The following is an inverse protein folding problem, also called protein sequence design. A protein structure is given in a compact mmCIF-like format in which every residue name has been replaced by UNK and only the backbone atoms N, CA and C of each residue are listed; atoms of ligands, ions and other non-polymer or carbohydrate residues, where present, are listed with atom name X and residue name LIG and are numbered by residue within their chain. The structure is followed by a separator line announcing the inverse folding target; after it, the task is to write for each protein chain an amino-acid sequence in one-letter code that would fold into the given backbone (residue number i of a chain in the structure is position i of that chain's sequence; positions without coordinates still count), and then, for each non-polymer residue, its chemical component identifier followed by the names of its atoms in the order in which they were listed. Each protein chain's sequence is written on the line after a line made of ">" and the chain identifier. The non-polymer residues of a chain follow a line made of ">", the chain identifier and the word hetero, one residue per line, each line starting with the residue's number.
data_IF_905057247762
#
_entry.id   IF_905057247762
#
_cell.length_a   1.000
_cell.length_b   1.000
_cell.length_c   1.000
_cell.angle_alpha   90.00
_cell.angle_beta   90.00
_cell.angle_gamma   90.00
#
_symmetry.space_group_name_H-M   'P 1'
#
loop_
_entity.id
_entity.type
_entity.pdbx_description
1 polymer ?
#
# COMPACT_ATOMS: atom_id res chain seq x y z
N UNK A 1 17.78 9.56 17.01
CA UNK A 1 17.21 8.96 17.67
C UNK A 1 16.17 9.94 18.74
N UNK A 2 17.01 10.60 19.54
CA UNK A 2 15.57 11.88 19.71
C UNK A 2 15.08 12.13 18.84
N UNK A 3 15.58 12.85 17.54
CA UNK A 3 14.64 13.57 16.69
C UNK A 3 13.20 12.50 16.88
N UNK A 4 13.65 11.06 16.37
CA UNK A 4 12.59 9.91 15.54
C UNK A 4 11.64 10.12 16.94
N UNK A 5 12.06 10.28 18.38
CA UNK A 5 11.13 9.98 19.64
C UNK A 5 10.43 11.67 19.01
N UNK A 6 10.46 12.58 19.53
CA UNK A 6 9.95 13.91 19.19
C UNK A 6 8.79 13.46 17.88
N UNK A 7 9.32 13.00 16.68
CA UNK A 7 8.36 12.89 15.61
C UNK A 7 7.18 11.83 16.06
N UNK A 8 7.66 10.76 16.66
CA UNK A 8 6.49 10.29 16.86
C UNK A 8 5.87 10.08 18.33
N UNK A 9 5.86 11.38 18.96
CA UNK A 9 5.43 11.54 20.32
C UNK A 9 5.62 10.27 21.22
N UNK A 10 6.58 10.22 21.66
CA UNK A 10 7.22 9.35 22.66
C UNK A 10 8.59 9.47 23.26
N UNK A 11 8.94 10.78 23.12
CA UNK A 11 9.73 11.36 24.05
C UNK A 11 9.15 12.05 25.73
N UNK A 12 9.76 11.38 26.71
CA UNK A 12 9.19 11.91 27.50
C UNK A 12 8.61 12.89 28.07
N UNK A 13 9.02 13.91 27.55
CA UNK A 13 8.21 15.58 27.48
C UNK A 13 6.94 15.97 26.56
N UNK A 14 6.57 14.74 25.63
CA UNK A 14 5.35 14.38 24.79
C UNK A 14 4.14 14.23 25.58
N UNK A 15 2.94 14.31 24.79
CA UNK A 15 2.01 14.04 25.33
C UNK A 15 1.79 12.66 26.31
N UNK A 16 1.97 12.20 25.16
CA UNK A 16 1.74 10.57 25.42
C UNK A 16 3.56 10.12 25.56
N UNK A 17 4.30 10.66 26.20
CA UNK A 17 5.81 10.42 26.11
C UNK A 17 5.77 9.06 26.92
N UNK A 18 6.88 8.45 26.78
CA UNK A 18 7.57 6.84 27.48
C UNK A 18 8.59 7.69 28.83
N UNK A 19 8.72 7.04 29.92
CA UNK A 19 9.41 7.55 30.77
C UNK A 19 10.91 6.82 30.25
N UNK A 20 11.87 7.03 30.49
CA UNK A 20 12.93 6.58 30.13
C UNK A 20 13.51 5.33 30.45
N UNK A 21 12.77 4.96 32.11
CA UNK A 21 13.05 3.81 32.85
C UNK A 21 12.14 2.85 32.58
N UNK A 22 10.97 3.00 31.82
CA UNK A 22 9.79 2.07 31.41
C UNK A 22 9.97 1.14 30.72
N UNK A 23 9.84 -0.53 31.22
CA UNK A 23 10.49 -1.81 30.41
C UNK A 23 9.47 -1.92 29.02
N UNK A 24 9.72 -2.43 28.20
CA UNK A 24 9.16 -2.20 26.75
C UNK A 24 8.19 -3.28 27.12
N UNK A 25 8.00 -4.45 27.82
CA UNK A 25 7.00 -5.35 28.01
C UNK A 25 5.59 -3.99 28.44
N UNK A 26 5.97 -2.99 28.79
CA UNK A 26 4.59 -2.22 30.20
C UNK A 26 4.28 -1.18 28.68
N UNK A 27 5.05 -0.98 27.21
CA UNK A 27 3.99 -0.47 26.62
C UNK A 27 3.39 -0.81 25.64
N UNK A 28 2.06 0.04 24.85
CA UNK A 28 1.11 -0.51 24.17
C UNK A 28 2.37 -0.96 22.67
N UNK A 29 1.54 -1.91 22.11
CA UNK A 29 2.18 -2.21 20.83
C UNK A 29 2.28 -0.75 19.70
N UNK A 30 1.31 0.23 19.83
CA UNK A 30 1.51 1.34 18.96
C UNK A 30 2.68 1.97 19.84
N UNK A 31 3.16 1.88 20.91
CA UNK A 31 3.83 2.81 21.38
C UNK A 31 5.40 2.14 21.18
N UNK A 32 5.69 0.44 21.50
CA UNK A 32 6.29 0.07 21.23
C UNK A 32 7.02 -0.10 20.07
N UNK A 33 5.91 -0.08 18.46
CA UNK A 33 6.89 0.13 17.34
C UNK A 33 6.89 1.51 17.11
N UNK A 34 6.69 2.78 17.47
CA UNK A 34 7.33 3.68 18.06
C UNK A 34 8.72 3.97 17.79
N UNK A 35 8.62 3.23 19.05
CA UNK A 35 10.35 3.18 19.94
C UNK A 35 11.10 2.05 18.85
N UNK A 36 10.50 1.41 18.56
CA UNK A 36 11.17 0.57 17.53
C UNK A 36 11.87 1.23 16.05
N UNK A 37 10.76 1.74 15.98
CA UNK A 37 11.05 2.70 14.11
C UNK A 37 12.13 3.94 14.52
N UNK A 38 11.98 4.69 15.68
CA UNK A 38 12.43 5.58 16.02
C UNK A 38 14.36 4.88 16.29
N UNK A 39 13.95 3.75 16.84
CA UNK A 39 15.63 2.99 17.24
C UNK A 39 16.46 2.42 16.14
N UNK A 40 15.00 1.98 15.32
CA UNK A 40 15.90 1.70 13.42
C UNK A 40 16.42 2.63 12.45
N UNK A 41 15.27 3.62 12.39
CA UNK A 41 15.21 4.74 11.54
C UNK A 41 16.93 5.83 12.22
N UNK A 42 17.24 5.59 13.29
CA UNK A 42 18.54 6.25 14.20
C UNK A 42 19.65 5.90 14.00
N UNK A 43 19.42 4.34 12.60
CA UNK A 43 20.72 3.73 12.66
C UNK A 43 21.66 4.61 11.32
N UNK A 44 20.55 5.14 10.56
CA UNK A 44 21.04 5.69 9.56
C UNK A 44 22.00 4.68 8.21
N UNK A 45 21.33 3.99 7.99
CA UNK A 45 21.62 2.90 7.23
C UNK A 45 21.01 2.88 5.85
N UNK A 46 22.05 2.26 4.79
CA UNK A 46 21.46 2.53 3.44
C UNK A 46 20.14 1.97 2.72
N UNK A 47 19.93 0.74 3.81
CA UNK A 47 18.94 -0.51 3.53
C UNK A 47 17.54 -0.15 5.02
N UNK A 48 16.51 0.27 4.91
CA UNK A 48 15.70 -0.23 6.18
C UNK A 48 14.54 -1.27 5.82
N UNK A 49 14.62 -2.48 6.47
CA UNK A 49 13.78 -3.35 6.61
C UNK A 49 12.60 -3.08 7.57
N UNK A 50 11.26 -2.67 7.46
CA UNK A 50 9.76 -2.86 8.05
C UNK A 50 9.10 -3.67 7.75
N UNK A 51 9.12 -4.40 8.96
CA UNK A 51 7.58 -5.46 8.86
C UNK A 51 6.47 -4.85 9.42
N UNK A 52 5.01 -4.85 8.47
CA UNK A 52 4.28 -3.89 9.43
C UNK A 52 4.12 -2.81 10.01
N UNK A 53 4.93 -2.10 9.51
CA UNK A 53 5.28 -0.74 10.19
C UNK A 53 4.28 0.16 10.10
N UNK A 54 3.04 0.19 9.76
CA UNK A 54 2.01 0.94 10.07
C UNK A 54 0.94 0.14 10.48
N UNK A 55 0.64 -1.19 10.53
CA UNK A 55 -0.40 -2.15 11.51
C UNK A 55 -0.69 -1.57 12.42
N UNK A 56 -0.44 -1.50 14.05
CA UNK A 56 -0.30 -0.76 14.93
C UNK A 56 -0.42 0.54 15.34
N UNK A 57 -0.27 1.43 14.22
CA UNK A 57 -0.41 3.30 14.52
C UNK A 57 -2.07 3.23 14.07
N UNK A 58 -2.10 4.25 15.13
CA UNK A 58 -3.36 4.94 14.55
C UNK A 58 -3.37 5.86 13.34
N UNK A 59 -3.94 5.83 12.50
CA UNK A 59 -4.36 6.87 11.23
C UNK A 59 -3.27 8.39 10.67
N UNK A 60 -3.23 9.15 11.95
CA UNK A 60 -2.27 10.35 12.14
C UNK A 60 -1.00 9.86 11.88
N UNK A 61 -0.63 8.80 12.81
CA UNK A 61 0.82 8.33 13.35
C UNK A 61 1.39 7.47 11.77
N UNK A 62 0.19 6.53 11.39
CA UNK A 62 0.60 6.56 9.90
C UNK A 62 0.99 7.30 8.87
N UNK A 63 0.11 8.56 8.76
CA UNK A 63 0.72 10.03 7.73
C UNK A 63 2.02 9.89 7.71
N UNK A 64 2.37 10.23 9.45
CA UNK A 64 3.47 10.68 9.63
C UNK A 64 4.66 9.69 9.48
N UNK A 65 4.48 8.28 9.64
CA UNK A 65 5.13 7.48 9.08
C UNK A 65 5.99 7.53 8.20
N UNK A 66 4.80 7.99 6.85
CA UNK A 66 4.99 7.38 5.36
C UNK A 66 5.61 8.90 5.15
N UNK A 67 5.70 10.24 6.23
CA UNK A 67 6.18 11.70 5.77
C UNK A 67 7.68 10.97 6.17
N UNK A 68 7.82 10.77 7.65
CA UNK A 68 9.25 10.13 8.17
C UNK A 68 10.20 9.75 6.94
N UNK A 69 9.43 8.31 6.49
CA UNK A 69 10.11 7.60 5.42
C UNK A 69 10.27 8.23 4.22
N UNK A 70 9.95 9.00 3.63
CA UNK A 70 9.97 10.56 2.54
C UNK A 70 11.17 10.67 3.07
N UNK A 71 11.26 11.42 4.06
CA UNK A 71 12.47 12.23 4.77
C UNK A 71 13.83 11.48 4.91
N UNK A 72 13.31 10.60 5.13
CA UNK A 72 14.84 9.04 5.40
C UNK A 72 15.55 9.01 4.13
N UNK A 73 14.47 8.89 2.97
CA UNK A 73 14.88 8.57 1.87
C UNK A 73 15.83 9.65 1.08
N UNK A 74 15.08 10.62 1.32
CA UNK A 74 15.54 12.38 1.00
C UNK A 74 16.97 12.93 1.28
N UNK A 75 17.37 12.40 2.71
CA UNK A 75 18.11 12.88 3.49
C UNK A 75 19.16 12.05 2.54
N UNK A 76 19.29 10.75 2.11
CA UNK A 76 20.59 10.27 1.35
C UNK A 76 20.75 10.01 0.24
N UNK A 77 20.14 11.43 -0.08
CA UNK A 77 20.85 11.86 -1.42
C UNK A 77 20.72 10.46 -2.97
N UNK A 78 19.88 10.02 -2.52
CA UNK A 78 19.63 8.31 -3.24
C UNK A 78 20.29 7.43 -2.97
N UNK A 79 21.02 7.58 -2.02
CA UNK A 79 21.51 6.01 -1.40
C UNK A 79 20.88 5.23 -0.67
N UNK A 80 19.83 5.67 -0.31
CA UNK A 80 18.85 5.13 0.90
C UNK A 80 18.02 4.50 0.29
N UNK A 81 17.12 3.22 0.40
CA UNK A 81 16.25 2.59 0.18
C UNK A 81 15.15 2.15 1.73
N UNK A 82 14.20 1.96 1.30
CA UNK A 82 13.51 1.47 2.46
C UNK A 82 12.34 0.07 1.92
N UNK A 83 12.18 -0.99 2.64
CA UNK A 83 11.94 -2.06 2.09
C UNK A 83 10.78 -2.76 3.35
N UNK A 84 9.73 -2.37 2.58
CA UNK A 84 8.20 -2.75 3.85
C UNK A 84 7.50 -3.73 3.36
N UNK A 85 6.78 -4.30 4.12
CA UNK A 85 6.03 -5.34 3.92
C UNK A 85 4.73 -5.13 4.22
N UNK A 86 3.04 -4.58 3.77
CA UNK A 86 2.21 -4.70 4.79
C UNK A 86 1.01 -5.09 3.72
N UNK A 87 -0.02 -5.06 4.71
CA UNK A 87 -1.42 -5.65 4.14
C UNK A 87 -2.72 -4.40 4.38
N UNK A 88 -1.80 -3.26 4.85
CA UNK A 88 -2.55 -2.01 4.12
C UNK A 88 -2.25 -1.06 3.43
N UNK A 89 -2.46 -1.77 2.15
CA UNK A 89 -1.50 -0.54 0.84
C UNK A 89 -2.03 0.19 0.39
N UNK A 90 -2.96 0.78 0.84
CA UNK A 90 -3.74 2.66 0.76
C UNK A 90 -3.08 3.14 1.81
N UNK A 91 -2.55 2.83 3.18
CA UNK A 91 -1.85 3.47 3.73
C UNK A 91 -0.83 4.43 3.41
N UNK A 92 0.66 3.42 2.56
CA UNK A 92 1.28 2.99 2.36
C UNK A 92 1.72 3.37 0.38
N UNK A 93 0.49 3.59 -0.42
CA UNK A 93 0.84 3.89 -1.36
C UNK A 93 1.43 4.94 -2.11
N UNK A 94 1.32 6.36 -1.34
CA UNK A 94 1.86 7.83 -1.38
C UNK A 94 3.14 7.75 -1.49
N UNK A 95 4.27 6.64 -0.64
CA UNK A 95 5.52 6.68 -0.83
C UNK A 95 5.87 4.99 -1.32
N UNK A 96 5.18 4.72 -1.85
CA UNK A 96 5.71 3.24 -2.56
C UNK A 96 6.10 3.62 -3.86
N UNK A 97 7.16 3.48 -4.34
CA UNK A 97 7.60 3.61 -5.89
C UNK A 97 7.55 2.08 -6.73
N UNK A 98 7.99 0.70 -5.99
CA UNK A 98 7.91 -0.14 -6.69
C UNK A 98 7.16 -1.06 -5.56
N UNK A 99 6.45 -2.13 -6.46
CA UNK A 99 5.36 -3.05 -5.37
C UNK A 99 5.76 -4.13 -6.49
N UNK A 100 6.08 -5.52 -5.17
CA UNK A 100 5.47 -6.90 -5.15
C UNK A 100 4.65 -7.23 -4.33
N UNK A 101 3.91 -7.96 -5.35
CA UNK A 101 2.22 -8.47 -4.84
C UNK A 101 2.83 -10.30 -4.79
N UNK A 102 2.14 -10.11 -3.74
CA UNK A 102 2.53 -11.80 -3.25
C UNK A 102 0.78 -12.15 -2.83
N UNK A 103 0.86 -13.71 -3.25
CA UNK A 103 -0.49 -14.63 -2.84
C UNK A 103 0.11 -15.90 -2.78
N UNK A 104 0.01 -16.84 -1.54
CA UNK A 104 -0.12 -17.98 -1.14
C UNK A 104 1.74 -18.27 -1.62
N UNK A 105 2.47 -17.37 -0.48
CA UNK A 105 3.75 -17.71 -1.51
C UNK A 105 4.74 -17.37 -2.37
N UNK A 106 3.71 -16.83 -3.42
CA UNK A 106 4.44 -16.74 -4.58
C UNK A 106 3.78 -15.15 -5.45
N UNK A 107 4.98 -14.84 -6.07
CA UNK A 107 4.74 -13.00 -6.67
C UNK A 107 4.13 -13.53 -7.58
N UNK A 108 2.87 -12.32 -7.72
CA UNK A 108 1.24 -12.39 -8.49
C UNK A 108 1.43 -11.44 -9.60
N UNK A 109 2.17 -10.15 -9.21
CA UNK A 109 2.23 -8.99 -9.64
C UNK A 109 4.02 -8.75 -9.65
N UNK A 110 4.86 -7.28 -10.35
CA UNK A 110 5.66 -6.94 -9.59
C UNK A 110 6.00 -5.47 -10.74
N UNK A 111 6.22 -4.61 -10.00
CA UNK A 111 6.66 -3.36 -10.73
C UNK A 111 6.58 -1.63 -10.49
N UNK A 112 7.14 -0.71 -10.73
CA UNK A 112 6.82 0.68 -10.49
C UNK A 112 5.49 1.05 -9.97
N UNK A 113 4.88 1.44 -9.65
CA UNK A 113 3.39 1.86 -9.10
C UNK A 113 2.86 2.57 -10.52
N UNK A 114 3.72 3.48 -10.92
CA UNK A 114 3.13 4.36 -12.22
C UNK A 114 2.98 3.07 -13.45
N UNK A 115 3.27 2.48 -13.24
CA UNK A 115 3.74 1.48 -15.02
C UNK A 115 2.52 0.82 -14.64
N UNK A 116 2.51 0.39 -13.36
CA UNK A 116 1.09 -0.90 -12.87
C UNK A 116 -0.16 0.25 -13.30
N UNK A 117 -0.41 1.56 -12.30
CA UNK A 117 -1.44 1.98 -13.20
C UNK A 117 -1.46 2.33 -14.11
N UNK A 118 -0.49 2.62 -15.44
CA UNK A 118 -0.71 2.66 -16.65
C UNK A 118 -1.36 1.18 -17.39
N UNK A 119 -0.76 -0.17 -16.80
CA UNK A 119 -1.60 -1.13 -17.10
C UNK A 119 -2.57 -1.69 -16.96
N UNK A 120 -3.13 -1.40 -15.35
CA UNK A 120 -4.19 -1.51 -15.41
C UNK A 120 -5.41 -0.11 -15.19
N UNK A 121 -6.26 -0.59 -15.97
CA UNK A 121 -7.55 0.38 -16.12
C UNK A 121 -8.58 0.42 -15.07
N UNK A 122 -8.92 1.31 -14.30
CA UNK A 122 -10.41 0.88 -13.58
C UNK A 122 -11.34 1.41 -14.48
N UNK A 123 -12.69 0.49 -14.78
CA UNK A 123 -13.79 0.56 -15.52
C UNK A 123 -14.74 0.60 -14.38
N UNK A 124 -15.96 1.25 -14.58
CA UNK A 124 -17.39 1.56 -14.50
C UNK A 124 -18.15 1.36 -15.59
N UNK A 125 -19.22 0.88 -15.36
CA UNK A 125 -20.27 1.05 -16.45
C UNK A 125 -21.44 0.39 -16.33
N UNK A 126 -22.42 0.49 -16.93
CA UNK A 126 -24.04 0.51 -16.35
C UNK A 126 -24.17 -0.74 -16.28
N UNK A 127 -25.17 -1.68 -15.84
CA UNK A 127 -25.71 -2.85 -15.70
C UNK A 127 -26.02 -3.75 -16.75
N UNK A 128 -26.59 -2.95 -17.90
CA UNK A 128 -26.94 -3.52 -19.33
C UNK A 128 -25.96 -4.04 -20.02
N UNK A 129 -24.65 -3.57 -20.04
CA UNK A 129 -22.99 -3.72 -20.13
C UNK A 129 -22.53 -4.97 -19.30
N UNK A 130 -23.36 -4.98 -18.69
CA UNK A 130 -22.00 -6.24 -17.50
C UNK A 130 -21.66 -7.33 -17.91
N UNK A 131 -22.72 -7.96 -18.45
CA UNK A 131 -22.39 -9.55 -19.09
C UNK A 131 -21.66 -9.33 -20.54
N UNK A 132 -21.17 -8.34 -21.14
CA UNK A 132 -20.21 -8.14 -22.65
C UNK A 132 -18.62 -7.36 -21.84
N UNK A 133 -18.74 -6.45 -20.70
CA UNK A 133 -17.61 -6.43 -20.04
C UNK A 133 -16.71 -7.03 -19.26
N UNK A 134 -18.37 -8.40 -18.75
CA UNK A 134 -17.24 -9.34 -18.00
C UNK A 134 -17.07 -10.57 -18.69
N UNK A 135 -16.50 -10.45 -19.69
CA UNK A 135 -15.63 -11.53 -20.64
C UNK A 135 -14.23 -11.06 -21.12
N UNK A 136 -13.96 -9.56 -20.66
CA UNK A 136 -13.30 -8.31 -21.29
C UNK A 136 -12.15 -7.47 -20.29
N UNK A 137 -12.86 -7.46 -18.67
CA UNK A 137 -12.51 -7.24 -17.71
C UNK A 137 -11.63 -8.44 -17.04
N UNK A 138 -10.44 -8.38 -16.23
CA UNK A 138 -9.40 -8.94 -15.64
C UNK A 138 -10.09 -9.27 -14.48
N UNK A 139 -10.37 -8.54 -13.95
CA UNK A 139 -11.91 -8.61 -12.50
C UNK A 139 -13.09 -7.51 -12.77
N UNK A 140 -14.09 -7.98 -12.15
CA UNK A 140 -15.46 -7.21 -12.40
C UNK A 140 -16.34 -7.98 -10.25
N UNK A 141 -16.67 -6.71 -10.08
CA UNK A 141 -17.66 -6.52 -9.19
C UNK A 141 -19.35 -6.34 -9.60
N UNK A 142 -20.46 -6.78 -9.44
CA UNK A 142 -21.53 -6.09 -9.77
C UNK A 142 -21.82 -5.31 -9.15
N UNK A 143 -22.43 -4.24 -9.06
CA UNK A 143 -24.27 -3.43 -7.66
C UNK A 143 -25.23 -3.24 -8.43
N UNK A 144 -26.43 -3.01 -7.63
CA UNK A 144 -27.58 -3.01 -8.21
C UNK A 144 -27.55 -1.29 -9.49
N UNK A 145 -26.64 -0.34 -9.41
CA UNK A 145 -26.37 0.36 -10.74
C UNK A 145 -25.36 0.36 -11.77
N UNK A 146 -24.86 -0.62 -11.36
CA UNK A 146 -23.61 -1.20 -12.70
C UNK A 146 -22.76 -2.17 -12.03
N UNK A 147 -21.72 -1.86 -13.33
CA UNK A 147 -20.48 -2.88 -12.76
C UNK A 147 -19.37 -2.00 -12.31
N UNK A 148 -18.09 -2.33 -11.58
CA UNK A 148 -16.99 -1.99 -11.00
C UNK A 148 -16.07 -2.59 -11.68
N UNK A 149 -14.45 -2.87 -12.52
CA UNK A 149 -13.66 -3.71 -12.67
C UNK A 149 -12.41 -3.27 -12.94
N UNK A 150 -11.40 -3.87 -12.93
CA UNK A 150 -10.09 -3.63 -14.08
C UNK A 150 -10.57 -4.26 -15.21
N UNK A 151 -9.41 -3.62 -16.29
CA UNK A 151 -9.38 -3.84 -17.41
C UNK A 151 -7.89 -3.68 -17.78
N UNK A 152 -7.23 -4.72 -18.30
CA UNK A 152 -5.67 -4.50 -19.41
C UNK A 152 -5.65 -3.14 -20.18
N UNK A 153 -4.87 -2.43 -20.01
CA UNK A 153 -4.77 -1.30 -21.04
C UNK A 153 -5.07 -2.04 -22.49
N UNK A 154 -4.07 -3.14 -22.72
CA UNK A 154 -4.32 -3.40 -24.18
C UNK A 154 -5.66 -4.15 -24.64
N UNK A 155 -6.93 -4.37 -23.41
CA UNK A 155 -7.90 -4.78 -23.80
C UNK A 155 -9.02 -3.81 -24.00
N UNK A 156 -8.66 -2.46 -24.01
CA UNK A 156 -9.19 -1.08 -23.58
C UNK A 156 -10.01 -1.09 -24.93
N UNK A 157 -9.74 -1.34 -25.84
CA UNK A 157 -10.19 -1.28 -27.37
C UNK A 157 -11.57 -2.49 -27.81
N UNK A 158 -11.53 -3.05 -26.55
CA UNK A 158 -12.72 -4.35 -26.85
C UNK A 158 -13.75 -3.90 -26.10
N UNK A 159 -13.86 -2.39 -25.43
CA UNK A 159 -15.32 -1.95 -24.39
C UNK A 159 -15.57 -0.77 -25.27
N UNK A 160 -15.39 -0.77 -26.80
CA UNK A 160 -15.51 0.30 -27.62
C UNK A 160 -16.93 -0.37 -27.85
N UNK A 161 -17.85 0.88 -27.56
CA UNK A 161 -19.38 0.40 -28.01
C UNK A 161 -20.13 1.18 -26.11
N UNK A 162 -19.90 0.43 -25.43
CA UNK A 162 -19.81 0.35 -24.23
C UNK A 162 -19.78 1.98 -23.28
N UNK A 163 -21.11 1.92 -22.61
CA UNK A 163 -21.46 3.13 -21.77
C UNK A 163 -20.40 3.04 -20.16
N UNK A 164 -19.33 3.19 -20.41
CA UNK A 164 -17.98 3.26 -19.65
C UNK A 164 -17.13 4.22 -19.20
N UNK A 165 -17.27 4.87 -17.76
CA UNK A 165 -16.09 5.40 -17.51
C UNK A 165 -14.55 4.71 -17.12
N UNK A 166 -13.51 5.45 -17.63
CA UNK A 166 -12.46 5.01 -17.13
C UNK A 166 -11.77 5.60 -16.23
N UNK A 167 -10.82 5.38 -15.12
CA UNK A 167 -10.14 5.50 -13.91
C UNK A 167 -8.90 4.72 -13.97
N UNK A 168 -7.58 6.15 -12.82
CA UNK A 168 -6.84 5.45 -13.18
C UNK A 168 -7.25 4.58 -11.37
N UNK A 169 -6.61 3.15 -11.68
CA UNK A 169 -6.86 2.59 -10.00
C UNK A 169 -5.90 2.89 -8.75
N UNK A 170 -5.99 2.60 -7.35
CA UNK A 170 -5.27 2.77 -6.72
C UNK A 170 -4.46 1.27 -6.93
N UNK A 171 -3.29 1.53 -6.09
CA UNK A 171 -2.41 0.16 -5.71
C UNK A 171 -3.15 -0.82 -5.39
N UNK A 172 -4.18 -0.81 -4.32
CA UNK A 172 -4.96 -1.65 -3.51
C UNK A 172 -5.92 -2.34 -4.11
N UNK A 173 -6.37 -1.81 -5.49
CA UNK A 173 -7.67 -2.21 -6.58
C UNK A 173 -7.03 -2.97 -7.81
N UNK A 174 -5.43 -2.82 -7.86
CA UNK A 174 -4.72 -3.35 -8.57
C UNK A 174 -4.26 -4.81 -7.65
N UNK A 175 -4.23 -4.78 -7.25
CA UNK A 175 -3.73 -5.69 -5.93
C UNK A 175 -4.72 -6.86 -5.56
N UNK A 176 -5.80 -6.26 -5.18
CA UNK A 176 -6.96 -7.13 -5.11
C UNK A 176 -7.15 -7.94 -6.68
N UNK A 177 -7.39 -7.22 -7.60
CA UNK A 177 -7.45 -7.64 -8.88
C UNK A 177 -6.42 -8.96 -9.12
N UNK A 178 -5.75 -8.95 -9.13
CA UNK A 178 -4.75 -9.79 -9.57
C UNK A 178 -4.35 -11.01 -8.71
N UNK A 179 -4.39 -10.98 -7.27
CA UNK A 179 -4.90 -11.86 -6.10
C UNK A 179 -6.05 -12.81 -6.85
N UNK A 180 -7.20 -11.95 -6.88
CA UNK A 180 -8.72 -12.94 -7.29
C UNK A 180 -8.61 -13.26 -8.47
N UNK A 181 -7.48 -12.54 -9.37
CA UNK A 181 -7.01 -13.95 -10.80
C UNK A 181 -6.57 -14.83 -10.37
N UNK A 182 -5.27 -14.50 -10.24
CA UNK A 182 -4.51 -15.99 -9.38
C UNK A 182 -5.19 -16.87 -8.49
N UNK A 183 -6.24 -16.57 -7.63
CA UNK A 183 -6.84 -17.65 -6.86
C UNK A 183 -8.03 -18.31 -7.84
N UNK A 184 -8.31 -17.41 -8.79
CA UNK A 184 -9.41 -18.50 -9.74
C UNK A 184 -8.72 -19.59 -10.53
N UNK A 185 -6.88 -19.02 -10.96
CA UNK A 185 -6.26 -20.04 -11.56
C UNK A 185 -5.99 -21.56 -10.60
N UNK A 186 -5.79 -21.19 -9.18
CA UNK A 186 -5.65 -22.14 -8.85
C UNK A 186 -6.10 -23.13 -8.31
N UNK A 187 -7.71 -22.98 -8.33
CA UNK A 187 -8.86 -23.39 -7.82
C UNK A 187 -9.31 -24.07 -9.36
N UNK A 188 -9.16 -23.82 -10.48
CA UNK A 188 -9.44 -24.70 -11.60
C UNK A 188 -8.54 -26.27 -11.92
#
# INVERSE_FOLDING_TARGET
>A
FERYCRELAIFPDSPNGVALKKKSSALSDGTRTKLMLAGVMARDTDLLLLDEPASPLDPLMRDKLCQMIGDYISDGAGEKSVLFSTHNISDMESITDYAIIMEHGNVVECGFVEDLKEKYILIKGDAQDAEAASKILYTMTKNPYGFEGICLAENLDKLAGMNVSKEIPSLFQISVAVMKNNTKMVLK
#
